data_IF_909614167427
#
_entry.id   IF_909614167427
#
_cell.length_a   1.000
_cell.length_b   1.000
_cell.length_c   1.000
_cell.angle_alpha   90.00
_cell.angle_beta   90.00
_cell.angle_gamma   90.00
#
_symmetry.space_group_name_H-M   'P 1'
#
loop_
_entity.id
_entity.type
_entity.pdbx_description
1 polymer ?
#
# COMPACT_ATOMS: atom_id res chain seq x y z
N UNK A 1 53.68 -11.91 13.63
CA UNK A 1 54.08 -13.31 14.24
C UNK A 1 52.88 -13.81 13.06
N UNK A 2 53.64 -14.94 12.40
CA UNK A 2 53.11 -16.51 11.61
C UNK A 2 51.90 -16.94 11.41
N UNK A 3 51.25 -16.45 10.63
CA UNK A 3 50.48 -17.03 9.37
C UNK A 3 50.37 -18.50 10.05
N UNK A 4 49.38 -19.25 10.67
CA UNK A 4 49.03 -21.06 9.81
C UNK A 4 47.73 -20.77 9.07
N UNK A 5 48.04 -21.15 7.70
CA UNK A 5 46.87 -21.49 6.83
C UNK A 5 46.89 -23.55 7.10
N UNK A 6 45.72 -23.94 6.97
CA UNK A 6 45.54 -25.07 7.01
C UNK A 6 44.61 -25.39 5.29
N UNK A 7 45.25 -26.24 4.92
CA UNK A 7 44.13 -27.01 3.67
C UNK A 7 43.70 -28.17 3.80
N UNK A 8 42.60 -28.17 3.02
CA UNK A 8 41.70 -29.19 3.55
C UNK A 8 41.66 -30.07 2.26
N UNK A 9 41.90 -31.36 1.69
CA UNK A 9 42.43 -32.00 0.73
C UNK A 9 40.89 -32.31 0.17
N UNK A 10 40.69 -32.47 -0.94
CA UNK A 10 39.91 -33.14 -1.47
C UNK A 10 39.84 -34.60 -2.01
N UNK A 11 39.19 -35.52 -1.37
CA UNK A 11 39.56 -37.01 -2.28
C UNK A 11 38.15 -37.45 -3.03
N UNK A 12 38.45 -37.67 -3.95
CA UNK A 12 38.00 -37.98 -5.19
C UNK A 12 37.51 -39.75 -5.27
N UNK A 13 36.06 -40.10 -5.28
CA UNK A 13 35.98 -41.29 -5.04
C UNK A 13 35.01 -41.43 -6.22
N UNK A 14 35.91 -42.23 -7.60
CA UNK A 14 34.24 -42.09 -8.62
C UNK A 14 34.29 -44.26 -8.16
N UNK A 15 32.38 -43.78 -8.51
CA UNK A 15 31.93 -44.98 -8.14
C UNK A 15 30.53 -45.45 -9.02
N UNK A 16 30.81 -46.32 -9.67
CA UNK A 16 30.23 -46.66 -11.10
C UNK A 16 28.70 -46.88 -11.55
N UNK A 17 28.16 -46.86 -12.49
CA UNK A 17 27.01 -47.31 -13.29
C UNK A 17 25.69 -48.10 -12.24
N UNK A 18 25.26 -47.72 -11.83
CA UNK A 18 23.76 -48.75 -11.33
C UNK A 18 22.50 -48.23 -12.23
N UNK A 19 21.64 -48.63 -13.54
CA UNK A 19 20.30 -48.26 -14.01
C UNK A 19 19.96 -48.64 -12.64
N UNK A 20 18.70 -47.50 -12.41
CA UNK A 20 17.21 -47.55 -11.80
C UNK A 20 16.24 -47.41 -12.75
N UNK A 21 14.89 -47.74 -12.45
CA UNK A 21 14.05 -47.93 -13.72
C UNK A 21 13.24 -46.68 -13.32
N UNK A 22 13.04 -46.36 -15.01
CA UNK A 22 12.00 -45.23 -14.68
C UNK A 22 11.04 -44.63 -13.96
N UNK A 23 11.17 -43.46 -13.08
CA UNK A 23 10.30 -42.59 -12.25
C UNK A 23 8.81 -42.36 -13.28
N UNK A 24 7.64 -42.76 -12.45
CA UNK A 24 6.73 -42.91 -12.90
C UNK A 24 5.86 -41.37 -12.75
N UNK A 25 5.17 -40.56 -13.26
CA UNK A 25 4.38 -39.59 -12.57
C UNK A 25 3.96 -39.27 -11.77
N UNK A 26 5.19 -38.32 -11.30
CA UNK A 26 4.94 -37.51 -9.90
C UNK A 26 3.40 -37.15 -10.09
N UNK A 27 2.76 -37.48 -8.67
CA UNK A 27 1.55 -37.37 -8.52
C UNK A 27 0.98 -35.91 -7.52
N UNK A 28 1.56 -34.81 -7.63
CA UNK A 28 1.84 -33.66 -6.53
C UNK A 28 2.29 -32.44 -7.13
N UNK A 29 1.97 -32.08 -8.64
CA UNK A 29 1.59 -30.87 -8.75
C UNK A 29 0.13 -30.08 -9.28
N UNK A 30 0.13 -29.66 -8.37
CA UNK A 30 -1.27 -28.84 -8.16
C UNK A 30 -1.08 -27.46 -9.35
N UNK A 31 -2.22 -27.64 -10.26
CA UNK A 31 -2.62 -26.48 -11.55
C UNK A 31 -2.64 -25.45 -10.72
N UNK A 32 -1.98 -24.91 -11.35
CA UNK A 32 -1.87 -23.32 -10.84
C UNK A 32 -3.12 -22.27 -10.86
N UNK A 33 -4.20 -22.65 -9.64
CA UNK A 33 -5.55 -21.99 -9.68
C UNK A 33 -5.36 -20.84 -10.67
N UNK A 34 -6.82 -21.30 -11.42
CA UNK A 34 -7.21 -20.50 -12.56
C UNK A 34 -7.24 -19.00 -11.72
N UNK A 35 -6.57 -18.05 -12.64
CA UNK A 35 -6.60 -16.56 -12.47
C UNK A 35 -8.42 -16.65 -12.24
N UNK A 36 -8.74 -16.17 -10.96
CA UNK A 36 -10.93 -16.19 -11.05
C UNK A 36 -10.83 -14.52 -12.25
N UNK A 37 -11.91 -14.32 -13.00
CA UNK A 37 -12.66 -14.05 -14.31
C UNK A 37 -12.60 -12.66 -13.31
N UNK A 38 -12.37 -11.66 -13.89
CA UNK A 38 -12.09 -9.83 -13.03
C UNK A 38 -13.73 -9.60 -12.50
N UNK A 39 -13.80 -9.50 -11.21
CA UNK A 39 -14.92 -9.10 -10.69
C UNK A 39 -15.38 -7.87 -10.91
N UNK A 40 -16.54 -7.89 -12.22
CA UNK A 40 -17.25 -6.77 -12.86
C UNK A 40 -18.22 -6.16 -11.71
N UNK A 41 -17.78 -5.17 -10.83
CA UNK A 41 -18.57 -4.77 -10.08
C UNK A 41 -19.65 -3.39 -10.57
N UNK A 42 -20.59 -3.58 -10.24
CA UNK A 42 -21.27 -2.12 -11.02
C UNK A 42 -20.45 -0.44 -9.84
N UNK A 43 -20.44 0.52 -10.86
CA UNK A 43 -19.94 1.70 -10.53
C UNK A 43 -20.37 2.15 -9.76
N UNK A 44 -20.57 2.82 -8.79
CA UNK A 44 -21.31 4.12 -7.83
C UNK A 44 -20.63 5.16 -7.79
N UNK A 45 -21.78 6.19 -7.52
CA UNK A 45 -20.89 7.68 -7.43
C UNK A 45 -21.41 8.28 -6.42
N UNK A 46 -20.49 8.94 -5.40
CA UNK A 46 -21.31 10.01 -4.34
C UNK A 46 -20.83 11.01 -4.27
N UNK A 47 -21.77 11.94 -4.23
CA UNK A 47 -20.98 13.29 -4.08
C UNK A 47 -20.87 13.54 -2.75
N UNK A 48 -19.46 14.15 -2.52
CA UNK A 48 -18.72 14.44 -1.48
C UNK A 48 -18.12 15.88 -1.15
N UNK A 49 -18.73 16.70 -0.66
CA UNK A 49 -17.88 17.79 -0.53
C UNK A 49 -17.38 19.11 -1.87
N UNK A 50 -18.61 18.49 -2.62
CA UNK A 50 -18.54 19.08 -3.74
C UNK A 50 -17.75 18.94 -5.13
N UNK A 51 -17.40 17.05 -4.48
CA UNK A 51 -16.80 16.41 -5.93
C UNK A 51 -17.59 15.05 -6.20
N UNK A 52 -17.27 14.47 -6.80
CA UNK A 52 -18.05 13.03 -7.18
C UNK A 52 -16.54 12.19 -6.42
N UNK A 53 -16.76 11.07 -5.92
CA UNK A 53 -16.50 9.73 -5.56
C UNK A 53 -16.89 8.32 -5.86
N UNK A 54 -16.12 8.13 -7.16
CA UNK A 54 -16.81 6.25 -7.67
C UNK A 54 -16.01 5.58 -6.82
N UNK A 55 -17.10 4.64 -6.29
CA UNK A 55 -16.59 3.75 -5.84
C UNK A 55 -17.90 2.04 -6.36
N UNK A 56 -16.71 0.81 -5.71
CA UNK A 56 -17.81 -0.53 -6.08
C UNK A 56 -18.06 -0.58 -4.39
N UNK A 57 -18.71 -1.59 -4.87
CA UNK A 57 -19.27 -1.84 -3.16
C UNK A 57 -19.63 -3.62 -3.68
N UNK A 58 -19.34 -4.21 -2.65
CA UNK A 58 -19.50 -5.96 -2.55
C UNK A 58 -19.47 -6.62 -1.28
N UNK A 59 -20.97 -7.86 -1.37
CA UNK A 59 -21.21 -8.06 0.03
C UNK A 59 -22.26 -7.53 0.93
N UNK A 60 -22.04 -7.92 2.03
CA UNK A 60 -22.91 -7.38 3.27
C UNK A 60 -22.34 -7.36 4.42
N UNK A 61 -23.33 -7.26 5.58
CA UNK A 61 -22.60 -7.11 7.13
C UNK A 61 -21.79 -5.84 7.48
N UNK A 62 -20.68 -5.49 8.48
CA UNK A 62 -19.76 -4.66 9.32
C UNK A 62 -19.32 -4.01 7.50
N UNK A 63 -19.57 -3.03 7.38
CA UNK A 63 -18.64 -2.06 6.32
C UNK A 63 -17.01 -2.30 6.78
N UNK A 64 -16.44 -2.35 5.55
CA UNK A 64 -14.91 -2.17 5.31
C UNK A 64 -14.49 -1.35 4.32
N UNK A 65 -14.03 0.18 4.41
CA UNK A 65 -13.76 1.03 3.26
C UNK A 65 -11.90 0.61 2.73
N UNK A 66 -11.55 0.33 2.03
CA UNK A 66 -10.29 0.63 1.53
C UNK A 66 -10.08 1.70 1.06
N UNK A 67 -8.68 2.14 0.98
CA UNK A 67 -8.18 3.42 0.39
C UNK A 67 -6.66 3.00 0.50
N UNK A 68 -6.90 3.79 -1.26
CA UNK A 68 -5.65 3.08 -2.16
C UNK A 68 -4.32 4.22 -1.60
N UNK A 69 -3.34 3.92 -2.25
CA UNK A 69 -2.13 4.82 -1.79
C UNK A 69 -1.98 5.63 -3.31
N UNK A 70 -0.73 6.29 -3.57
CA UNK A 70 -0.67 6.70 -4.14
C UNK A 70 -1.18 7.20 -5.56
N UNK A 71 -0.33 6.21 -6.50
CA UNK A 71 -0.80 5.80 -8.26
C UNK A 71 -2.34 4.71 -7.94
N UNK A 72 -3.30 4.65 -6.97
CA UNK A 72 -3.62 3.59 -7.00
C UNK A 72 -5.19 4.12 -7.45
N UNK A 73 -6.17 3.27 -7.88
CA UNK A 73 -7.39 3.47 -7.78
C UNK A 73 -8.70 2.46 -7.35
N UNK A 74 -9.42 2.62 -7.22
CA UNK A 74 -10.71 1.74 -6.07
C UNK A 74 -9.98 0.09 -7.34
N UNK A 75 -9.88 0.17 -8.47
CA UNK A 75 -9.25 -1.15 -8.93
C UNK A 75 -7.99 -1.78 -8.07
N UNK A 76 -7.20 -1.09 -7.49
CA UNK A 76 -5.82 -1.59 -6.61
C UNK A 76 -6.25 -2.80 -5.98
N UNK A 77 -7.75 -3.09 -5.14
CA UNK A 77 -8.48 -3.72 -4.17
C UNK A 77 -9.23 -4.49 -4.72
N UNK A 78 -9.06 -5.10 -6.19
CA UNK A 78 -10.04 -6.59 -6.51
C UNK A 78 -10.05 -7.33 -5.76
N UNK A 79 -8.58 -7.78 -6.12
CA UNK A 79 -8.37 -9.25 -5.01
C UNK A 79 -8.95 -9.11 -3.21
N UNK A 80 -8.86 -7.70 -2.87
CA UNK A 80 -9.45 -7.62 -1.37
C UNK A 80 -10.91 -7.48 -1.63
N UNK A 81 -11.51 -7.02 -2.39
CA UNK A 81 -12.82 -6.72 -2.67
C UNK A 81 -13.86 -8.47 -2.75
N UNK A 82 -13.09 -9.08 -3.85
CA UNK A 82 -13.37 -10.46 -3.90
C UNK A 82 -13.20 -10.89 -2.86
N UNK A 83 -12.06 -11.16 -2.05
CA UNK A 83 -11.63 -11.77 -0.51
C UNK A 83 -12.85 -11.52 0.38
N UNK A 84 -13.18 -10.44 1.19
CA UNK A 84 -13.06 -9.61 2.18
C UNK A 84 -15.26 -9.99 1.94
N UNK A 85 -15.76 -9.65 0.84
CA UNK A 85 -17.16 -9.49 0.56
C UNK A 85 -18.23 -10.51 1.08
N UNK A 86 -17.59 -11.89 1.54
CA UNK A 86 -17.80 -13.11 1.79
C UNK A 86 -18.58 -13.19 3.00
N UNK A 87 -17.55 -11.74 3.59
CA UNK A 87 -17.52 -11.23 5.38
C UNK A 87 -18.06 -10.16 5.76
N UNK A 88 -18.20 -9.05 4.82
CA UNK A 88 -17.97 -7.65 4.98
C UNK A 88 -18.90 -7.01 3.92
N UNK A 89 -19.07 -5.89 4.41
CA UNK A 89 -19.70 -5.24 3.56
C UNK A 89 -18.33 -4.16 2.96
N UNK A 90 -17.90 -4.49 1.81
CA UNK A 90 -16.41 -3.83 1.15
C UNK A 90 -16.67 -2.47 0.20
N UNK A 91 -15.97 -1.87 0.25
CA UNK A 91 -16.04 -0.38 -0.23
C UNK A 91 -15.11 -0.38 -0.42
N UNK A 92 -14.53 -0.20 -1.69
CA UNK A 92 -13.62 0.17 -2.78
C UNK A 92 -13.73 1.82 -3.49
N UNK A 93 -13.26 3.06 -2.85
CA UNK A 93 -13.32 3.93 -3.73
C UNK A 93 -12.23 4.56 -4.57
N UNK A 94 -12.25 5.23 -5.25
CA UNK A 94 -11.25 6.02 -6.05
C UNK A 94 -10.92 7.58 -5.17
N UNK A 95 -10.44 8.03 -4.69
CA UNK A 95 -9.27 9.00 -4.03
C UNK A 95 -9.74 10.37 -4.85
N UNK A 96 -10.04 11.48 -4.48
CA UNK A 96 -9.95 12.73 -5.33
C UNK A 96 -9.02 12.74 -6.37
N UNK A 97 -9.47 13.09 -7.57
CA UNK A 97 -8.54 13.20 -8.85
C UNK A 97 -7.87 12.01 -9.29
N UNK A 98 -8.47 10.80 -8.76
CA UNK A 98 -7.93 9.57 -9.38
C UNK A 98 -9.04 8.79 -10.73
N UNK A 99 -8.94 8.25 -11.63
CA UNK A 99 -9.63 7.82 -12.40
C UNK A 99 -10.82 6.41 -11.47
N UNK A 100 -11.62 7.00 -11.53
CA UNK A 100 -12.27 7.22 -12.57
C UNK A 100 -13.36 8.89 -12.54
N UNK A 101 -12.63 9.22 -11.17
CA UNK A 101 -13.05 10.74 -10.77
C UNK A 101 -12.24 11.61 -11.82
N UNK A 102 -12.97 12.83 -12.01
CA UNK A 102 -12.25 14.02 -12.90
C UNK A 102 -10.50 14.23 -12.14
N UNK A 103 -10.24 14.33 -13.45
CA UNK A 103 -8.97 14.49 -13.45
C UNK A 103 -8.42 16.07 -13.23
N UNK A 104 -8.99 16.83 -12.89
CA UNK A 104 -8.95 18.61 -12.81
C UNK A 104 -8.79 19.38 -11.19
N UNK A 105 -8.12 20.38 -11.45
CA UNK A 105 -7.99 20.94 -10.85
C UNK A 105 -9.62 21.91 -10.38
N UNK A 106 -9.98 21.66 -8.66
CA UNK A 106 -11.28 22.05 -8.41
C UNK A 106 -11.24 23.29 -7.20
N UNK A 107 -10.21 24.09 -7.32
CA UNK A 107 -9.84 25.24 -6.86
C UNK A 107 -9.03 24.52 -4.85
N UNK A 108 -9.58 23.71 -4.87
CA UNK A 108 -8.94 22.92 -3.52
C UNK A 108 -7.49 23.10 -3.01
N UNK A 109 -6.76 23.38 -1.81
CA UNK A 109 -5.91 23.31 -1.65
C UNK A 109 -5.19 21.57 -1.32
N UNK A 110 -3.82 21.12 -2.20
CA UNK A 110 -3.87 19.67 -2.66
C UNK A 110 -3.40 18.76 -0.97
N UNK A 111 -3.86 18.04 -0.03
CA UNK A 111 -3.37 17.82 1.26
C UNK A 111 -4.00 16.33 1.27
N UNK A 112 -3.50 15.86 2.75
CA UNK A 112 -3.86 14.69 3.10
C UNK A 112 -4.70 14.87 4.06
N UNK A 113 -5.02 16.24 4.74
CA UNK A 113 -6.43 16.59 4.96
C UNK A 113 -7.45 16.58 3.97
N UNK A 114 -7.31 17.23 3.02
CA UNK A 114 -8.32 17.58 2.24
C UNK A 114 -8.78 16.16 1.78
N UNK A 115 -8.47 14.80 1.69
CA UNK A 115 -8.98 13.35 1.47
C UNK A 115 -9.07 12.47 2.74
N UNK A 116 -8.34 12.91 4.23
CA UNK A 116 -9.19 12.38 5.05
C UNK A 116 -10.21 13.19 5.18
N UNK A 117 -11.06 14.35 4.98
CA UNK A 117 -11.86 15.16 5.02
C UNK A 117 -12.99 14.68 3.86
N UNK A 118 -12.90 13.89 2.97
CA UNK A 118 -13.16 13.44 1.74
C UNK A 118 -13.88 11.83 1.84
N UNK A 119 -13.22 11.11 2.69
CA UNK A 119 -13.32 9.87 3.54
C UNK A 119 -14.40 9.74 4.29
N UNK A 120 -14.09 10.94 5.64
CA UNK A 120 -15.25 11.48 6.60
C UNK A 120 -16.43 11.62 5.69
N UNK A 121 -16.11 12.25 4.69
CA UNK A 121 -17.62 12.59 4.34
C UNK A 121 -18.05 11.40 3.04
N UNK A 122 -17.63 10.43 2.86
CA UNK A 122 -17.66 9.32 1.98
C UNK A 122 -18.55 8.54 2.81
N UNK A 123 -17.63 8.37 4.29
CA UNK A 123 -18.49 7.93 5.07
C UNK A 123 -20.02 8.04 5.19
N UNK A 124 -20.20 9.22 5.95
CA UNK A 124 -21.35 10.08 6.51
C UNK A 124 -22.36 10.24 5.02
N UNK A 125 -21.89 10.30 3.68
CA UNK A 125 -23.06 10.21 2.84
C UNK A 125 -23.40 8.53 2.45
N UNK A 126 -22.84 7.59 2.65
CA UNK A 126 -22.96 6.33 2.51
C UNK A 126 -23.88 5.79 3.22
N UNK A 127 -24.10 6.88 4.82
CA UNK A 127 -24.56 6.34 5.95
C UNK A 127 -24.15 5.27 6.68
N UNK A 128 -22.83 4.89 6.44
CA UNK A 128 -21.95 4.28 7.19
C UNK A 128 -21.98 4.23 8.93
N UNK A 129 -22.58 3.96 10.02
CA UNK A 129 -22.62 4.07 11.63
C UNK A 129 -20.93 4.32 11.53
N UNK A 130 -20.30 2.52 11.15
CA UNK A 130 -18.94 2.43 12.36
C UNK A 130 -18.15 1.25 11.33
N UNK A 131 -16.92 1.58 10.54
CA UNK A 131 -16.19 1.24 9.34
C UNK A 131 -14.79 0.66 9.89
N UNK A 132 -14.22 -0.61 9.68
CA UNK A 132 -13.04 -0.68 9.30
C UNK A 132 -12.37 -0.13 7.96
N UNK A 133 -11.36 0.63 8.58
CA UNK A 133 -10.82 1.43 7.68
C UNK A 133 -9.33 0.18 7.03
N UNK A 134 -9.08 0.47 5.95
CA UNK A 134 -7.88 -0.47 5.73
C UNK A 134 -7.18 0.42 4.25
N UNK A 135 -6.15 0.57 4.80
CA UNK A 135 -5.51 1.96 4.22
C UNK A 135 -3.75 1.23 3.66
N UNK A 136 -3.56 1.70 2.25
CA UNK A 136 -2.37 1.26 2.07
C UNK A 136 -1.51 2.20 1.25
N UNK A 137 -0.11 2.46 1.84
CA UNK A 137 0.77 3.78 1.52
C UNK A 137 0.24 5.08 1.67
N UNK A 138 -0.25 6.25 1.29
CA UNK A 138 -0.80 7.30 1.01
C UNK A 138 -2.59 7.18 1.57
N UNK A 139 -2.88 6.31 1.69
CA UNK A 139 -4.25 5.62 2.11
C UNK A 139 -4.39 5.24 3.29
N UNK A 140 -3.13 4.77 4.05
CA UNK A 140 -2.66 4.38 5.37
C UNK A 140 -2.98 6.09 5.91
N UNK A 141 -2.28 6.67 5.59
CA UNK A 141 -1.88 8.06 5.99
C UNK A 141 -3.12 8.65 6.31
N UNK A 142 -3.88 8.56 5.38
CA UNK A 142 -5.17 9.16 5.01
C UNK A 142 -6.51 8.10 6.24
N UNK A 143 -6.21 7.24 6.56
CA UNK A 143 -7.23 6.47 7.24
C UNK A 143 -6.56 6.81 8.57
N UNK A 144 -5.27 6.99 8.96
CA UNK A 144 -4.67 6.98 10.12
C UNK A 144 -5.30 8.28 10.48
N UNK A 145 -5.29 9.72 10.01
CA UNK A 145 -5.79 11.03 10.15
C UNK A 145 -7.24 11.17 10.30
N UNK A 146 -8.23 9.85 9.92
CA UNK A 146 -9.81 9.98 10.07
C UNK A 146 -10.09 9.66 11.16
N UNK A 147 -8.76 8.35 11.92
CA UNK A 147 -8.88 7.61 12.92
C UNK A 147 -8.83 9.21 14.42
N UNK A 148 -7.66 9.45 14.12
CA UNK A 148 -7.65 10.82 14.91
C UNK A 148 -8.78 12.00 14.74
N UNK A 149 -9.37 11.93 14.00
CA UNK A 149 -10.16 13.52 14.23
C UNK A 149 -11.91 12.77 13.89
N UNK A 150 -12.11 11.54 13.84
CA UNK A 150 -13.33 11.06 13.69
C UNK A 150 -13.34 9.55 14.32
N UNK A 151 -12.88 9.31 15.64
CA UNK A 151 -12.73 7.95 16.17
C UNK A 151 -13.84 7.38 16.37
N UNK A 152 -14.93 7.76 16.33
CA UNK A 152 -16.46 7.34 16.31
C UNK A 152 -16.56 6.48 15.21
N UNK A 153 -16.25 6.82 13.83
CA UNK A 153 -16.56 6.47 12.45
C UNK A 153 -15.96 4.94 12.43
N UNK A 154 -14.80 4.75 13.17
CA UNK A 154 -13.98 4.14 12.80
C UNK A 154 -14.08 2.90 14.10
N UNK A 155 -13.82 1.55 13.52
CA UNK A 155 -13.91 0.54 14.43
C UNK A 155 -12.24 0.04 14.66
N UNK A 156 -11.68 -0.51 13.49
CA UNK A 156 -10.45 -1.16 13.93
C UNK A 156 -10.00 -0.22 12.65
N UNK A 157 -8.35 -0.42 12.78
CA UNK A 157 -7.89 0.28 11.73
C UNK A 157 -6.27 -1.05 10.96
N UNK A 158 -6.55 -1.07 9.70
CA UNK A 158 -5.41 -1.89 9.01
C UNK A 158 -4.24 -0.52 8.28
N UNK A 159 -3.54 -0.53 8.48
CA UNK A 159 -2.12 0.29 8.29
C UNK A 159 -1.28 -0.67 7.26
N UNK A 160 -1.03 -0.20 6.03
CA UNK A 160 0.34 -0.75 5.13
C UNK A 160 1.38 0.36 4.46
N UNK A 161 1.98 0.62 5.62
CA UNK A 161 3.06 1.19 5.22
C UNK A 161 2.77 2.93 5.22
N UNK A 162 2.61 3.08 6.00
CA UNK A 162 1.88 5.13 5.85
C UNK A 162 3.15 5.82 5.42
N UNK A 163 3.20 6.87 4.90
CA UNK A 163 4.73 7.59 4.36
C UNK A 163 5.10 8.51 5.38
N UNK A 164 4.95 8.51 7.00
CA UNK A 164 5.05 9.38 7.46
C UNK A 164 6.44 9.75 7.71
N UNK A 165 7.01 10.58 6.40
CA UNK A 165 8.60 10.45 5.71
C UNK A 165 9.12 11.64 7.27
N UNK A 166 8.59 12.64 7.65
CA UNK A 166 9.33 13.19 8.92
C UNK A 166 9.39 11.94 9.86
N UNK A 167 8.89 11.42 10.29
CA UNK A 167 9.31 10.25 11.53
C UNK A 167 10.18 9.57 11.19
N UNK A 168 11.03 9.33 10.39
CA UNK A 168 12.19 9.21 9.58
C UNK A 168 13.71 9.66 10.64
N UNK A 169 13.39 11.16 10.71
CA UNK A 169 14.77 11.61 11.26
C UNK A 169 14.55 11.40 12.82
N UNK A 170 13.35 10.99 13.30
CA UNK A 170 13.86 10.40 14.95
C UNK A 170 14.74 9.06 15.31
N UNK A 171 15.43 8.56 14.02
CA UNK A 171 16.65 7.61 13.73
C UNK A 171 17.46 8.43 13.29
N UNK A 172 18.91 8.24 14.68
CA UNK A 172 20.54 8.55 14.35
C UNK A 172 20.64 8.93 13.15
N UNK A 173 20.19 7.83 12.21
CA UNK A 173 20.49 7.82 10.92
C UNK A 173 19.41 7.90 9.50
N UNK A 174 18.33 8.78 10.37
CA UNK A 174 17.20 8.81 9.39
C UNK A 174 17.01 9.84 8.01
N UNK A 175 17.38 10.93 8.54
CA UNK A 175 17.71 12.07 7.98
C UNK A 175 18.81 11.81 6.73
N UNK A 176 19.65 10.65 6.74
CA UNK A 176 20.62 10.02 5.46
C UNK A 176 19.44 9.78 4.72
N UNK A 177 18.56 9.01 5.20
CA UNK A 177 17.90 7.89 4.44
C UNK A 177 16.97 8.48 3.48
N UNK A 178 16.15 9.57 4.92
CA UNK A 178 14.93 10.29 3.75
C UNK A 178 15.33 10.99 3.09
N UNK A 179 16.66 11.79 2.99
CA UNK A 179 17.33 12.30 1.82
C UNK A 179 17.54 11.91 0.53
N UNK A 180 17.78 10.73 1.08
CA UNK A 180 18.66 9.83 -0.34
C UNK A 180 17.26 9.41 -0.77
N UNK A 181 16.10 9.29 -0.29
CA UNK A 181 14.84 8.31 -0.61
C UNK A 181 14.12 9.43 -1.46
N UNK A 182 14.13 10.90 -0.59
CA UNK A 182 13.60 11.96 -1.57
C UNK A 182 14.31 12.02 -2.77
N UNK A 183 15.40 12.39 -3.06
CA UNK A 183 16.23 12.94 -3.98
C UNK A 183 16.11 11.86 -4.98
N UNK A 184 16.44 10.43 -4.62
CA UNK A 184 16.61 9.33 -5.82
C UNK A 184 14.75 9.07 -6.50
N UNK A 185 13.68 9.43 -5.53
CA UNK A 185 12.53 8.99 -5.84
C UNK A 185 11.77 10.17 -6.29
N UNK A 186 11.60 10.66 -4.70
CA UNK A 186 10.71 11.93 -5.21
C UNK A 186 11.15 13.38 -6.01
N UNK A 187 11.82 13.74 -5.95
CA UNK A 187 12.44 14.98 -6.58
C UNK A 187 12.66 14.49 -8.29
N UNK A 188 13.71 13.13 -8.03
CA UNK A 188 13.59 12.63 -9.56
C UNK A 188 12.46 12.28 -10.24
N UNK A 189 11.57 12.38 -9.79
CA UNK A 189 9.89 12.28 -10.04
C UNK A 189 8.92 13.50 -10.74
N UNK A 190 9.75 14.30 -9.67
CA UNK A 190 8.91 15.39 -10.04
C UNK A 190 9.76 16.08 -10.92
N UNK A 191 11.49 16.05 -11.41
CA UNK A 191 12.26 16.50 -12.35
C UNK A 191 11.64 15.74 -13.65
N UNK A 192 11.13 14.65 -13.72
CA UNK A 192 10.29 13.84 -15.38
C UNK A 192 9.20 14.76 -15.66
N UNK A 193 8.04 15.09 -13.99
CA UNK A 193 7.01 15.81 -14.65
C UNK A 193 7.52 17.26 -15.28
N UNK A 194 7.89 17.84 -14.62
CA UNK A 194 8.74 19.67 -14.90
C UNK A 194 9.05 19.64 -16.45
N UNK A 195 9.61 18.45 -16.60
CA UNK A 195 10.11 17.78 -18.41
C UNK A 195 9.05 17.51 -19.20
N UNK A 196 7.99 17.17 -19.05
CA UNK A 196 6.68 17.14 -19.24
C UNK A 196 7.10 15.20 -19.61
N UNK A 197 7.63 14.27 -19.47
CA UNK A 197 7.67 13.41 -19.23
C UNK A 197 6.87 12.50 -17.74
N UNK A 198 5.41 12.43 -18.23
CA UNK A 198 4.56 11.37 -17.43
C UNK A 198 5.05 10.04 -17.92
N UNK A 199 5.59 9.90 -18.45
CA UNK A 199 6.08 7.69 -18.69
C UNK A 199 6.99 7.77 -17.60
N UNK A 200 8.61 8.38 -17.62
CA UNK A 200 9.75 8.43 -17.15
C UNK A 200 8.92 9.27 -15.66
N UNK A 201 8.27 9.76 -15.22
CA UNK A 201 7.49 10.04 -13.90
C UNK A 201 7.36 8.82 -13.02
N UNK A 202 6.39 8.05 -13.78
CA UNK A 202 5.75 6.84 -13.45
C UNK A 202 6.98 5.82 -13.03
N UNK A 203 7.59 5.45 -13.69
CA UNK A 203 8.64 4.45 -14.08
C UNK A 203 9.27 4.87 -13.06
N UNK A 204 10.05 5.82 -12.62
CA UNK A 204 10.54 6.41 -11.06
C UNK A 204 9.90 6.11 -9.95
N UNK A 205 9.09 6.60 -10.07
CA UNK A 205 8.00 6.59 -8.70
C UNK A 205 7.59 5.31 -8.47
N UNK A 206 6.72 4.33 -9.16
CA UNK A 206 6.68 2.76 -9.26
C UNK A 206 8.31 1.88 -8.93
N UNK A 207 9.25 2.08 -9.39
CA UNK A 207 10.29 1.58 -9.03
C UNK A 207 10.89 1.53 -8.00
N UNK A 208 10.82 3.11 -7.65
CA UNK A 208 11.64 3.61 -5.98
C UNK A 208 10.61 3.47 -5.36
N UNK A 209 9.32 2.96 -5.22
CA UNK A 209 8.41 2.73 -3.90
C UNK A 209 8.59 1.13 -3.89
N UNK A 210 8.62 0.73 -4.83
CA UNK A 210 8.86 -1.14 -5.01
C UNK A 210 10.27 -1.70 -4.76
N UNK A 211 11.17 -0.33 -4.39
CA UNK A 211 12.64 -0.65 -4.44
C UNK A 211 13.30 -1.62 -5.49
N UNK A 212 12.89 -1.76 -6.60
CA UNK A 212 13.01 -2.84 -7.55
C UNK A 212 13.05 -1.47 -8.99
N UNK A 213 14.42 -1.93 -9.56
CA UNK A 213 14.04 -1.00 -10.76
C UNK A 213 14.11 -2.39 -12.20
N UNK A 214 13.27 -1.61 -12.99
CA UNK A 214 12.25 -2.47 -13.89
C UNK A 214 10.83 -2.48 -13.34
N UNK A 215 10.70 -2.41 -12.31
CA UNK A 215 9.16 -3.32 -11.83
C UNK A 215 7.93 -2.30 -12.63
N UNK A 216 7.94 -0.74 -13.29
CA UNK A 216 7.10 -0.55 -14.00
C UNK A 216 7.11 -0.73 -15.49
N UNK A 217 8.20 -1.11 -15.95
CA UNK A 217 8.26 -1.70 -17.68
C UNK A 217 7.66 -3.13 -17.37
N UNK A 218 8.07 -3.88 -16.42
CA UNK A 218 7.76 -5.03 -16.52
C UNK A 218 6.34 -5.61 -16.18
N UNK A 219 5.56 -4.30 -15.98
CA UNK A 219 3.84 -4.59 -15.37
C UNK A 219 3.32 -4.54 -16.94
N UNK A 220 1.98 -5.37 -17.00
CA UNK A 220 1.37 -5.56 -18.21
C UNK A 220 1.10 -4.49 -18.58
N UNK A 221 1.31 -4.05 -20.42
CA UNK A 221 0.73 -2.92 -21.06
C UNK A 221 -0.57 -1.71 -20.98
N UNK A 222 -1.66 -2.83 -20.28
CA UNK A 222 -2.71 -2.44 -19.30
C UNK A 222 -2.85 -1.85 -18.20
N UNK A 223 -1.84 -2.36 -17.48
CA UNK A 223 -1.78 -2.15 -16.01
C UNK A 223 -1.16 -0.44 -16.15
N UNK A 224 -0.07 -0.24 -16.81
CA UNK A 224 0.31 1.22 -17.20
C UNK A 224 0.32 1.72 -17.63
N UNK A 225 -0.99 1.46 -18.87
CA UNK A 225 -1.71 2.83 -19.27
C UNK A 225 -2.81 2.73 -18.03
N UNK A 226 -2.92 2.20 -17.18
CA UNK A 226 -4.19 2.46 -16.00
C UNK A 226 -3.02 3.43 -15.12
N UNK A 227 -1.91 3.45 -14.54
CA UNK A 227 -0.74 3.93 -13.67
C UNK A 227 -0.73 5.70 -14.89
N UNK A 228 -0.90 5.16 -15.80
CA UNK A 228 -0.78 6.71 -17.00
C UNK A 228 -2.13 7.69 -16.69
N UNK A 229 -3.03 6.91 -16.25
CA UNK A 229 -4.33 7.92 -15.82
C UNK A 229 -3.83 8.60 -14.42
N UNK A 230 -3.43 7.81 -13.87
CA UNK A 230 -2.74 8.36 -12.22
C UNK A 230 -2.00 9.76 -11.84
N UNK A 231 -1.18 9.75 -13.04
CA UNK A 231 -0.08 10.48 -13.17
C UNK A 231 -0.19 12.56 -13.54
N UNK A 232 -1.84 13.22 -13.08
CA UNK A 232 -2.29 13.71 -12.84
C UNK A 232 -2.41 13.86 -11.58
N UNK A 233 -2.61 13.61 -10.57
CA UNK A 233 -3.10 13.39 -8.70
C UNK A 233 -1.34 13.17 -8.38
N UNK A 234 -0.51 11.96 -9.05
CA UNK A 234 0.74 12.41 -8.49
C UNK A 234 1.52 13.75 -8.93
N UNK A 235 1.26 14.11 -9.67
CA UNK A 235 1.47 15.83 -9.66
C UNK A 235 1.27 16.68 -9.00
N UNK A 236 0.33 17.25 -8.47
CA UNK A 236 -0.46 17.12 -7.29
C UNK A 236 0.35 16.96 -6.11
N UNK A 237 0.34 15.36 -5.82
CA UNK A 237 0.79 15.35 -4.57
C UNK A 237 2.48 16.26 -4.77
N UNK A 238 3.00 15.35 -5.79
CA UNK A 238 4.60 15.80 -5.41
C UNK A 238 5.01 17.96 -5.45
N UNK A 239 4.18 18.07 -6.12
CA UNK A 239 3.95 19.59 -6.39
C UNK A 239 3.15 20.38 -5.01
N UNK A 240 2.76 20.02 -3.99
CA UNK A 240 1.58 20.19 -2.70
C UNK A 240 2.95 20.86 -1.96
N UNK A 241 2.60 22.43 -1.46
CA UNK A 241 3.49 23.19 -0.60
C UNK A 241 3.62 21.96 0.92
N UNK A 242 4.87 21.79 1.36
CA UNK A 242 4.99 21.27 2.56
C UNK A 242 4.63 21.47 3.75
N UNK A 243 4.38 22.60 3.52
CA UNK A 243 3.84 23.22 5.20
C UNK A 243 2.31 23.02 5.78
N UNK A 244 1.34 22.78 3.78
CA UNK A 244 0.15 22.79 4.23
C UNK A 244 -0.09 20.92 3.68
N UNK A 245 0.47 20.39 2.83
CA UNK A 245 0.58 19.21 2.71
C UNK A 245 0.60 17.88 3.71
N UNK A 246 1.52 18.00 4.22
CA UNK A 246 1.27 16.45 5.48
C UNK A 246 0.98 17.67 6.85
N UNK A 247 -0.09 17.59 7.21
CA UNK A 247 -0.54 18.22 8.80
C UNK A 247 0.63 17.48 10.10
N UNK A 248 0.80 18.37 11.17
CA UNK A 248 2.21 17.92 11.91
C UNK A 248 1.41 16.63 12.52
N UNK A 249 1.89 15.78 12.99
CA UNK A 249 1.88 14.51 13.87
C UNK A 249 2.53 14.21 14.70
N UNK A 250 1.99 13.93 15.59
CA UNK A 250 3.02 13.46 16.77
C UNK A 250 3.08 12.06 17.34
N UNK A 251 3.98 11.81 18.05
CA UNK A 251 3.89 9.96 18.45
C UNK A 251 2.66 10.29 19.46
N UNK A 252 2.76 11.73 20.65
CA UNK A 252 1.61 11.46 21.33
C UNK A 252 0.11 11.27 20.88
N UNK A 253 -0.13 12.30 19.36
CA UNK A 253 -1.23 12.07 18.93
C UNK A 253 -1.74 10.32 18.68
N UNK A 254 -0.59 9.98 17.98
CA UNK A 254 -0.84 8.60 17.70
C UNK A 254 -1.37 7.64 18.95
N UNK A 255 -0.33 7.92 20.22
CA UNK A 255 -0.68 7.23 20.81
C UNK A 255 -1.98 7.46 22.13
N UNK A 256 -2.49 8.43 21.17
CA UNK A 256 -4.22 8.47 22.29
C UNK A 256 -4.90 7.67 21.37
N UNK A 257 -4.72 7.08 19.91
CA UNK A 257 -5.63 5.83 19.76
C UNK A 257 -5.98 4.72 20.35
N UNK A 258 -6.82 4.40 20.88
CA UNK A 258 -7.53 2.85 21.68
C UNK A 258 -7.97 2.07 20.53
N UNK A 259 -8.29 2.30 19.38
CA UNK A 259 -8.86 1.34 18.84
C UNK A 259 -7.91 0.10 18.09
N UNK A 260 -8.59 -1.23 18.29
CA UNK A 260 -7.30 -2.19 17.69
C UNK A 260 -6.75 -1.78 15.84
N UNK A 261 -5.37 -2.12 16.07
CA UNK A 261 -4.57 -1.68 14.61
C UNK A 261 -3.74 -2.59 14.59
N UNK A 262 -3.82 -3.20 13.14
CA UNK A 262 -2.75 -4.15 12.30
C UNK A 262 -1.81 -3.27 11.39
N UNK A 263 -0.48 -3.29 11.75
CA UNK A 263 0.42 -2.91 11.01
C UNK A 263 0.77 -3.92 10.05
N UNK A 264 1.13 -3.52 9.14
CA UNK A 264 1.72 -4.41 8.07
C UNK A 264 2.61 -4.02 7.30
N UNK A 265 3.66 -4.51 6.86
CA UNK A 265 5.27 -4.12 6.16
C UNK A 265 5.61 -5.48 4.58
N UNK A 266 5.85 -4.91 4.10
CA UNK A 266 6.70 -6.01 2.76
C UNK A 266 7.83 -6.13 3.65
N UNK A 267 8.07 -7.75 3.34
CA UNK A 267 9.63 -8.34 3.51
C UNK A 267 10.46 -7.18 2.85
N UNK A 268 10.18 -7.23 1.08
CA UNK A 268 11.12 -6.87 0.49
C UNK A 268 11.23 -5.03 -0.09
N UNK A 269 9.76 -4.26 1.30
CA UNK A 269 10.09 -2.52 0.98
C UNK A 269 11.12 -2.23 1.22
N UNK A 270 11.37 -0.96 0.38
CA UNK A 270 11.96 0.30 1.09
C UNK A 270 12.43 0.11 2.41
N UNK A 271 13.76 0.65 2.79
CA UNK A 271 13.97 1.16 4.05
C UNK A 271 13.28 1.72 5.02
N UNK A 272 13.35 3.00 4.58
CA UNK A 272 12.18 4.01 4.79
C UNK A 272 10.81 3.71 5.45
N UNK A 273 10.39 2.56 4.62
CA UNK A 273 9.04 2.24 5.08
C UNK A 273 9.07 1.10 6.38
N UNK A 274 10.14 0.47 6.66
CA UNK A 274 10.03 -0.07 7.67
C UNK A 274 10.34 0.93 8.78
N UNK A 275 11.53 1.82 9.04
CA UNK A 275 11.62 2.30 9.96
C UNK A 275 10.15 2.99 10.03
N UNK A 276 9.61 3.88 9.06
CA UNK A 276 8.09 4.40 9.56
C UNK A 276 7.51 3.56 10.46
N UNK A 277 7.15 2.69 10.26
CA UNK A 277 6.51 1.48 10.07
C UNK A 277 7.03 0.97 12.06
N UNK A 278 8.07 0.65 11.74
CA UNK A 278 8.41 0.35 13.30
C UNK A 278 8.34 1.52 14.46
N UNK A 279 8.71 2.97 13.91
CA UNK A 279 8.22 4.02 15.13
C UNK A 279 6.88 4.38 14.96
N UNK A 280 5.76 4.36 14.30
CA UNK A 280 4.28 4.08 14.42
C UNK A 280 4.16 2.88 15.38
N UNK A 281 4.40 1.53 14.80
CA UNK A 281 4.31 0.75 16.52
C UNK A 281 4.58 1.18 17.66
N UNK A 282 5.89 1.69 17.52
CA UNK A 282 6.63 2.12 18.86
C UNK A 282 4.91 3.21 19.38
N UNK A 283 4.96 4.24 18.40
CA UNK A 283 4.20 5.22 19.11
C UNK A 283 2.36 4.53 19.59
N UNK A 284 1.99 3.37 18.81
CA UNK A 284 1.10 3.19 18.68
C UNK A 284 1.10 2.09 20.61
N UNK A 285 2.19 2.04 20.55
CA UNK A 285 2.53 0.69 21.77
C UNK A 285 1.77 -0.62 21.39
N UNK A 286 1.75 -1.12 19.89
CA UNK A 286 1.62 -2.19 19.02
C UNK A 286 2.95 -2.80 19.43
N UNK A 287 2.43 -4.64 20.12
CA UNK A 287 3.63 -5.27 19.30
C UNK A 287 3.90 -6.25 18.23
N UNK A 288 3.28 -6.12 17.67
CA UNK A 288 3.92 -6.81 16.23
C UNK A 288 3.18 -6.27 15.13
N UNK A 289 4.29 -6.19 14.61
CA UNK A 289 4.39 -5.83 12.91
C UNK A 289 4.28 -7.44 11.70
N UNK A 290 2.55 -7.33 11.34
CA UNK A 290 2.91 -7.99 10.39
C UNK A 290 3.91 -8.21 9.04
N UNK A 291 4.83 -9.20 8.59
CA UNK A 291 5.38 -8.88 7.71
C UNK A 291 5.10 -9.84 6.58
N UNK A 292 4.40 -8.96 5.19
CA UNK A 292 4.15 -9.70 4.54
C UNK A 292 5.08 -10.47 3.06
N UNK A 293 5.49 -11.77 3.54
CA UNK A 293 6.78 -12.76 2.70
C UNK A 293 6.87 -12.36 1.38
N UNK A 294 8.10 -11.94 0.92
CA UNK A 294 7.63 -11.65 -0.65
C UNK A 294 7.26 -10.52 -1.30
N UNK A 295 6.85 -9.93 -0.83
CA UNK A 295 6.34 -8.44 -1.02
C UNK A 295 6.97 -7.02 -0.62
N UNK A 296 6.60 -6.33 -1.62
CA UNK A 296 7.46 -5.08 -1.53
C UNK A 296 6.28 -3.88 -0.94
N UNK A 297 6.43 -3.17 -1.07
CA UNK A 297 5.25 -1.41 -0.69
C UNK A 297 3.90 -2.00 -1.12
N UNK A 298 3.65 -2.38 -2.45
CA UNK A 298 2.35 -2.85 -2.79
C UNK A 298 1.89 -4.24 -2.71
N UNK A 299 2.11 -4.75 -0.89
CA UNK A 299 2.08 -5.91 -0.76
C UNK A 299 0.44 -6.74 -0.57
N UNK A 300 -0.16 -5.79 -0.94
CA UNK A 300 -1.73 -6.11 -1.12
C UNK A 300 -2.03 -6.48 -2.57
N UNK A 301 -1.42 -6.49 -3.35
CA UNK A 301 -0.72 -6.77 -4.75
C UNK A 301 0.22 -7.88 -5.27
N UNK A 302 1.54 -7.80 -4.61
CA UNK A 302 2.48 -9.01 -4.65
C UNK A 302 2.20 -10.37 -3.76
N UNK A 303 1.61 -10.19 -2.72
CA UNK A 303 1.17 -11.47 -2.48
C UNK A 303 -0.18 -11.05 -1.33
N UNK A 304 -1.36 -11.17 -2.39
CA UNK A 304 -2.83 -11.09 -1.77
C UNK A 304 -3.51 -11.77 -1.13
N UNK A 305 -2.80 -13.45 -1.22
CA UNK A 305 -3.14 -14.38 -0.69
C UNK A 305 -2.80 -14.35 1.07
N UNK A 306 -1.33 -14.16 1.62
CA UNK A 306 -1.17 -14.11 2.76
C UNK A 306 -1.83 -12.26 3.37
N UNK A 307 -2.02 -11.63 2.59
CA UNK A 307 -2.21 -10.34 3.25
C UNK A 307 -4.01 -10.13 3.37
N UNK A 308 -4.26 -11.08 2.36
CA UNK A 308 -6.22 -11.30 2.80
C UNK A 308 -6.41 -12.03 4.36
N UNK A 309 -5.73 -12.98 4.36
CA UNK A 309 -5.82 -13.58 5.49
C UNK A 309 -4.99 -13.33 6.71
N UNK A 310 -4.00 -12.00 6.58
CA UNK A 310 -3.94 -11.87 8.28
C UNK A 310 -5.13 -10.66 8.00
N UNK A 311 -5.51 -9.95 6.83
CA UNK A 311 -6.17 -8.76 7.29
C UNK A 311 -7.75 -9.08 7.67
N UNK A 312 -8.44 -9.94 7.20
CA UNK A 312 -9.15 -10.65 7.20
C UNK A 312 -9.41 -11.24 8.86
N UNK A 313 -8.42 -12.34 9.72
CA UNK A 313 -8.24 -12.91 10.57
C UNK A 313 -8.47 -11.77 11.54
N UNK A 314 -7.55 -10.41 11.52
CA UNK A 314 -7.60 -9.13 12.40
C UNK A 314 -9.41 -8.62 12.25
N UNK A 315 -9.99 -8.29 10.87
CA UNK A 315 -11.23 -7.74 10.89
C UNK A 315 -12.46 -8.98 11.33
N UNK A 316 -12.46 -10.05 11.57
CA UNK A 316 -13.30 -10.37 12.02
C UNK A 316 -12.78 -11.03 13.73
N UNK A 317 -11.83 -10.25 13.89
CA UNK A 317 -11.77 -10.40 15.68
C UNK A 317 -12.40 -9.25 16.23
N UNK A 318 -12.87 -7.81 15.57
CA UNK A 318 -12.76 -6.56 16.11
C UNK A 318 -14.22 -6.40 15.26
#
# INVERSE_FOLDING_TARGET
MRLVAAALTVLTSAGACGGGPAGGPNPGAAAPAATPAPLRLPLHVARVRGTDLYFVEHGRGIPVVLVHGSVGTLDSWRAQVAAFASRFRVIAYSRRFHPPNAARRDGQTYSLSLHADDLIGLIETLGLERVHLVGSSYGAYIALLVTLRRPELVRSLVLAEPPILPWIARTPWGDSLRQVFEATVLDATQRAFERGDSLDALRRFVDGMSGRAGRFDGLPEADRAALLGTAFELRLELAADPAVYTPALSCEDVGRIRHSVLLLSGERSPRVFHVITEELARCLGAEVVVTVPGAGHDMHTDNPGYYNAAVLQFLMKN
#
